data_IF_172202077214
#
_entry.id   IF_172202077214
#
_cell.length_a   1.000
_cell.length_b   1.000
_cell.length_c   1.000
_cell.angle_alpha   90.00
_cell.angle_beta   90.00
_cell.angle_gamma   90.00
#
_symmetry.space_group_name_H-M   'P 1'
#
loop_
_entity.id
_entity.type
_entity.pdbx_description
1 polymer ?
#
# COMPACT_ATOMS: atom_id res chain seq x y z
N UNK A 1 -11.20 -11.83 -15.98
CA UNK A 1 -10.35 -12.62 -15.77
C UNK A 1 -10.65 -14.34 -16.41
N UNK A 2 -11.68 -14.72 -16.15
CA UNK A 2 -12.33 -16.01 -15.85
C UNK A 2 -12.81 -15.97 -17.21
N UNK A 3 -13.44 -15.21 -17.91
CA UNK A 3 -14.13 -15.30 -19.10
C UNK A 3 -12.55 -15.94 -20.37
N UNK A 4 -11.78 -15.07 -20.01
CA UNK A 4 -10.90 -15.24 -20.86
C UNK A 4 -9.94 -16.72 -20.47
N UNK A 5 -9.77 -17.01 -19.09
CA UNK A 5 -9.45 -18.24 -18.98
C UNK A 5 -10.40 -19.59 -19.46
N UNK A 6 -12.06 -19.22 -19.17
CA UNK A 6 -12.94 -20.06 -19.86
C UNK A 6 -12.86 -20.44 -21.62
N UNK A 7 -12.72 -19.00 -22.13
CA UNK A 7 -12.55 -19.14 -23.26
C UNK A 7 -11.11 -20.06 -24.09
N UNK A 8 -10.45 -19.65 -23.29
CA UNK A 8 -8.85 -20.24 -23.57
C UNK A 8 -8.69 -21.79 -23.71
N UNK A 9 -9.74 -22.32 -22.39
CA UNK A 9 -9.06 -23.55 -21.82
C UNK A 9 -10.33 -24.32 -22.00
N UNK A 10 -11.45 -24.28 -22.28
CA UNK A 10 -13.12 -24.89 -22.94
C UNK A 10 -13.48 -25.28 -21.28
N UNK A 11 -12.96 -24.95 -20.17
CA UNK A 11 -13.57 -25.21 -18.94
C UNK A 11 -14.29 -24.12 -17.74
N UNK A 12 -15.15 -24.23 -17.31
CA UNK A 12 -15.49 -23.51 -16.14
C UNK A 12 -14.96 -23.84 -15.01
N UNK A 13 -14.66 -22.17 -14.49
CA UNK A 13 -14.33 -21.94 -13.61
C UNK A 13 -14.70 -21.19 -12.65
N UNK A 14 -13.90 -20.97 -11.27
CA UNK A 14 -13.87 -20.05 -9.98
C UNK A 14 -13.26 -19.23 -9.58
N UNK A 15 -13.56 -17.89 -9.86
CA UNK A 15 -11.95 -16.69 -9.12
C UNK A 15 -12.38 -16.43 -7.77
N UNK A 16 -11.32 -17.28 -7.36
CA UNK A 16 -11.25 -17.05 -5.71
C UNK A 16 -10.55 -16.32 -5.27
N UNK A 17 -11.33 -15.26 -4.78
CA UNK A 17 -10.40 -13.60 -4.13
C UNK A 17 -9.11 -14.19 -2.93
N UNK A 18 -8.23 -13.36 -2.59
CA UNK A 18 -7.65 -13.61 -1.34
C UNK A 18 -8.51 -13.61 -0.47
N UNK A 19 -8.09 -14.18 0.78
CA UNK A 19 -9.44 -14.37 1.95
C UNK A 19 -7.89 -13.95 3.01
N UNK A 20 -8.18 -13.64 4.05
CA UNK A 20 -7.47 -13.19 5.21
C UNK A 20 -8.47 -13.61 6.58
N UNK A 21 -8.45 -14.36 7.12
CA UNK A 21 -8.93 -14.99 8.64
C UNK A 21 -8.68 -13.94 9.50
N UNK A 22 -9.75 -13.21 9.37
CA UNK A 22 -9.89 -12.12 10.47
C UNK A 22 -8.88 -12.36 11.93
N UNK A 23 -9.15 -13.37 12.64
CA UNK A 23 -8.71 -14.04 13.75
C UNK A 23 -7.17 -14.13 14.36
N UNK A 24 -6.39 -14.11 12.88
CA UNK A 24 -4.97 -14.39 12.64
C UNK A 24 -4.33 -12.80 12.78
N UNK A 25 -5.34 -12.07 13.32
CA UNK A 25 -4.44 -10.51 13.41
C UNK A 25 -5.53 -9.61 14.38
N UNK A 26 -4.35 -9.04 15.29
CA UNK A 26 -5.19 -7.60 16.33
C UNK A 26 -5.54 -6.45 15.67
N UNK A 27 -6.93 -6.63 15.54
CA UNK A 27 -7.57 -5.48 14.92
C UNK A 27 -7.86 -4.48 15.71
N UNK A 28 -7.53 -4.31 16.91
CA UNK A 28 -7.47 -3.15 17.94
C UNK A 28 -6.99 -1.96 17.39
N UNK A 29 -7.34 -0.76 17.40
CA UNK A 29 -6.67 0.97 16.90
C UNK A 29 -5.52 0.79 17.43
N UNK A 30 -4.12 1.17 16.85
CA UNK A 30 -2.90 1.41 17.64
C UNK A 30 -3.32 2.45 17.98
N UNK A 31 -2.47 1.99 19.48
CA UNK A 31 -2.63 3.21 20.79
C UNK A 31 -1.82 4.29 20.62
N UNK A 32 -2.39 5.67 20.63
CA UNK A 32 -1.28 6.70 20.43
C UNK A 32 -0.01 6.97 21.31
N UNK A 33 -0.05 6.44 22.19
CA UNK A 33 1.21 6.30 22.91
C UNK A 33 2.54 5.66 22.34
N UNK A 34 1.69 4.25 21.83
CA UNK A 34 2.65 3.58 20.99
C UNK A 34 2.89 3.66 19.19
N UNK A 35 1.85 4.62 18.96
CA UNK A 35 2.25 5.31 17.65
C UNK A 35 3.25 6.35 17.87
N UNK A 36 3.32 7.18 18.54
CA UNK A 36 4.40 7.77 19.45
C UNK A 36 5.94 7.36 19.18
N UNK A 37 5.92 6.16 20.13
CA UNK A 37 7.18 4.99 20.16
C UNK A 37 7.53 4.76 18.75
N UNK A 38 6.29 4.42 18.21
CA UNK A 38 7.16 3.52 16.90
C UNK A 38 7.65 5.09 16.09
N UNK A 39 7.03 6.02 15.52
CA UNK A 39 7.21 7.30 14.75
C UNK A 39 8.83 7.90 15.92
N UNK A 40 8.66 7.44 16.75
CA UNK A 40 10.54 7.94 17.52
C UNK A 40 11.58 7.13 17.00
N UNK A 41 11.05 5.92 17.15
CA UNK A 41 12.12 4.54 16.52
C UNK A 41 12.32 4.77 15.09
N UNK A 42 11.74 5.01 14.18
CA UNK A 42 11.86 5.76 12.98
C UNK A 42 12.51 7.18 12.70
N UNK A 43 12.96 7.99 14.29
CA UNK A 43 13.06 9.21 13.61
C UNK A 43 12.22 10.04 12.81
N UNK A 44 10.93 9.65 13.02
CA UNK A 44 9.98 10.72 12.05
C UNK A 44 9.39 11.36 13.35
N UNK A 45 8.58 12.49 12.69
CA UNK A 45 7.20 13.32 13.52
C UNK A 45 6.09 13.04 13.74
N UNK A 46 5.74 13.04 14.94
CA UNK A 46 4.74 12.46 14.91
C UNK A 46 3.29 12.53 14.64
N UNK A 47 3.50 14.18 14.31
CA UNK A 47 2.20 15.22 13.90
C UNK A 47 2.36 14.56 11.85
N UNK A 48 3.31 13.51 11.71
CA UNK A 48 3.52 13.50 9.61
C UNK A 48 2.72 12.33 9.63
N UNK A 49 2.01 12.56 8.66
CA UNK A 49 0.36 11.42 7.91
C UNK A 49 1.74 10.51 6.88
N UNK A 50 1.87 9.61 7.70
CA UNK A 50 2.23 7.98 7.45
C UNK A 50 1.43 7.38 5.78
N UNK A 51 1.96 7.35 4.34
CA UNK A 51 1.97 6.63 3.36
C UNK A 51 2.74 5.55 4.11
N UNK A 52 1.78 3.70 3.84
CA UNK A 52 2.64 3.25 3.69
C UNK A 52 2.63 2.04 2.22
N UNK A 53 3.55 1.84 1.16
CA UNK A 53 3.40 1.10 0.26
C UNK A 53 3.24 -0.28 0.67
N UNK A 54 2.69 -1.02 0.79
CA UNK A 54 2.17 -2.11 0.88
C UNK A 54 2.59 -3.35 -0.13
N UNK A 55 3.37 -3.31 -0.65
CA UNK A 55 4.41 -3.89 -1.76
C UNK A 55 5.54 -3.80 -2.17
N UNK A 56 5.80 -4.68 -3.01
CA UNK A 56 6.80 -4.47 -3.72
C UNK A 56 6.92 -3.36 -5.15
N UNK A 57 7.38 -2.54 -4.90
CA UNK A 57 7.48 -1.38 -6.31
C UNK A 57 8.47 -2.01 -6.99
N UNK A 58 8.27 -1.94 -7.54
CA UNK A 58 9.06 -2.45 -8.98
C UNK A 58 10.16 -1.50 -9.99
N UNK A 59 11.38 -1.31 -9.86
CA UNK A 59 12.27 -0.66 -10.47
C UNK A 59 12.18 0.12 -11.98
N UNK A 60 11.42 -1.04 -12.77
CA UNK A 60 11.26 -1.56 -14.35
C UNK A 60 10.51 -1.12 -14.48
N UNK A 61 9.13 -0.42 -13.58
CA UNK A 61 7.86 0.29 -14.02
C UNK A 61 7.94 1.65 -13.65
N UNK A 62 7.29 2.64 -14.38
CA UNK A 62 7.15 3.73 -14.19
C UNK A 62 5.86 4.25 -13.14
N UNK A 63 5.14 3.00 -12.30
CA UNK A 63 4.40 3.46 -11.43
C UNK A 63 5.55 3.92 -10.10
N UNK A 64 5.75 3.44 -9.67
CA UNK A 64 7.47 4.22 -9.02
C UNK A 64 7.43 5.58 -9.19
N UNK A 65 7.79 6.04 -10.25
CA UNK A 65 8.31 7.74 -10.35
C UNK A 65 6.91 8.23 -10.53
N UNK A 66 5.50 7.79 -11.20
CA UNK A 66 4.28 8.88 -10.99
C UNK A 66 4.01 8.78 -9.65
N UNK A 67 4.22 7.87 -8.98
CA UNK A 67 3.91 8.00 -7.52
C UNK A 67 5.04 8.71 -6.73
N UNK A 68 6.15 8.83 -6.64
CA UNK A 68 6.96 9.69 -6.24
C UNK A 68 6.51 10.78 -6.42
N UNK A 69 6.09 11.33 -8.03
CA UNK A 69 5.88 12.53 -8.56
C UNK A 69 4.69 13.28 -7.73
N UNK A 70 3.63 12.39 -7.35
CA UNK A 70 2.19 12.76 -7.11
C UNK A 70 2.25 13.31 -5.63
N UNK A 71 3.47 12.03 -4.72
CA UNK A 71 3.74 12.27 -3.24
C UNK A 71 4.77 13.54 -2.88
N UNK A 72 5.42 14.59 -4.02
CA UNK A 72 6.25 15.49 -4.55
C UNK A 72 4.86 16.55 -4.39
N UNK A 73 4.49 16.11 -5.46
CA UNK A 73 3.18 17.44 -5.71
C UNK A 73 2.54 17.38 -4.56
N UNK A 74 1.70 16.57 -3.31
CA UNK A 74 1.08 16.75 -2.47
C UNK A 74 1.68 16.96 -1.05
N UNK A 75 2.71 16.74 -1.02
CA UNK A 75 3.45 17.59 -0.44
C UNK A 75 3.88 19.15 -0.07
N UNK A 76 3.57 19.59 -1.48
CA UNK A 76 4.04 20.99 -1.83
C UNK A 76 2.51 21.89 -1.10
N UNK A 77 1.39 21.10 -1.28
CA UNK A 77 0.31 21.96 -0.41
C UNK A 77 -0.15 21.38 0.74
N UNK A 78 0.49 19.91 1.41
CA UNK A 78 0.33 19.76 2.45
C UNK A 78 0.87 20.73 3.91
N UNK A 79 -0.27 20.66 4.37
CA UNK A 79 0.16 21.59 6.03
C UNK A 79 1.31 20.53 6.42
N UNK A 80 1.46 19.36 6.80
CA UNK A 80 1.74 18.04 7.35
C UNK A 80 2.67 17.66 6.70
N UNK A 81 3.89 17.05 7.38
CA UNK A 81 4.59 16.25 7.02
C UNK A 81 4.37 15.01 6.06
N UNK A 82 4.59 14.56 5.00
CA UNK A 82 4.56 13.39 4.46
C UNK A 82 5.86 12.35 5.07
N UNK A 83 5.72 11.59 4.84
CA UNK A 83 6.46 10.53 5.48
C UNK A 83 5.87 9.17 4.66
N UNK A 84 7.16 8.46 3.67
CA UNK A 84 6.35 7.16 2.74
C UNK A 84 7.81 6.11 3.63
N UNK A 85 6.62 5.32 3.95
CA UNK A 85 7.20 3.62 4.29
C UNK A 85 7.16 2.82 3.62
N UNK A 86 8.45 2.11 3.19
CA UNK A 86 8.11 1.06 2.56
C UNK A 86 9.08 -0.09 2.82
N UNK A 87 8.94 -1.58 2.04
CA UNK A 87 9.55 -2.57 2.51
C UNK A 87 11.29 -2.70 1.65
N UNK A 88 11.34 -1.80 0.24
CA UNK A 88 12.49 -1.64 -0.50
C UNK A 88 12.64 -0.35 -0.79
N UNK A 89 13.98 -0.58 -1.00
CA UNK A 89 15.28 0.73 -1.38
C UNK A 89 14.50 1.23 -2.69
N UNK A 90 13.75 1.60 -3.31
CA UNK A 90 13.14 1.24 -4.49
C UNK A 90 13.09 3.47 -4.98
N UNK A 91 12.87 4.29 -4.33
CA UNK A 91 12.45 5.63 -4.56
C UNK A 91 14.16 5.67 -4.58
N UNK A 92 15.08 5.73 -6.37
CA UNK A 92 16.01 6.40 -6.65
C UNK A 92 14.90 7.43 -7.66
N UNK A 93 14.89 8.68 -6.60
CA UNK A 93 14.62 10.41 -7.24
C UNK A 93 16.00 11.06 -6.36
N UNK A 94 16.25 11.94 -7.28
CA UNK A 94 17.35 13.11 -6.80
C UNK A 94 16.54 14.55 -5.90
N UNK A 95 14.83 14.02 -6.38
CA UNK A 95 14.08 15.41 -5.62
C UNK A 95 13.24 14.59 -5.24
N UNK A 96 13.11 14.27 -3.93
CA UNK A 96 11.92 14.17 -2.90
C UNK A 96 11.79 15.07 -2.14
N UNK A 97 10.75 15.78 -1.70
CA UNK A 97 10.12 16.91 -1.40
C UNK A 97 9.37 16.35 0.44
N UNK A 98 9.34 14.92 0.32
CA UNK A 98 8.80 14.57 1.52
C UNK A 98 9.89 13.17 2.33
N UNK A 99 9.47 12.91 3.40
CA UNK A 99 10.38 12.27 3.92
C UNK A 99 10.09 10.08 3.62
N UNK A 100 10.85 9.83 3.40
CA UNK A 100 11.24 8.06 2.99
C UNK A 100 12.32 7.24 4.03
N UNK A 101 11.51 6.38 4.39
CA UNK A 101 12.08 5.24 5.19
C UNK A 101 11.96 4.02 4.72
N UNK A 102 12.82 3.32 4.11
CA UNK A 102 12.89 1.53 4.05
C UNK A 102 13.04 0.98 5.14
N UNK A 103 11.92 0.09 5.55
CA UNK A 103 11.51 -0.84 6.43
C UNK A 103 12.49 -2.15 6.05
N UNK A 104 12.76 -3.01 4.88
CA UNK A 104 13.59 -3.30 4.50
C UNK A 104 12.42 -4.34 5.11
N UNK A 105 13.60 -5.51 4.67
CA UNK A 105 12.71 -7.45 5.26
C UNK A 105 11.76 -7.51 6.90
N UNK A 106 10.82 -7.44 6.75
CA UNK A 106 10.34 -7.47 8.08
C UNK A 106 9.07 -9.30 8.16
N UNK A 107 9.45 -9.12 9.63
CA UNK A 107 8.53 -10.39 10.23
C UNK A 107 6.98 -9.98 9.67
N UNK A 108 5.69 -10.91 10.15
CA UNK A 108 4.70 -11.07 9.55
C UNK A 108 3.75 -10.19 10.60
N UNK A 109 4.47 -10.01 12.23
CA UNK A 109 3.92 -9.40 13.04
C UNK A 109 4.31 -7.86 13.40
N UNK A 110 5.65 -7.78 12.92
CA UNK A 110 6.30 -6.13 13.13
C UNK A 110 5.84 -5.57 11.51
N UNK A 111 5.19 -6.42 10.33
CA UNK A 111 4.58 -5.40 9.37
C UNK A 111 3.27 -5.22 9.41
N UNK A 112 2.52 -6.12 10.49
CA UNK A 112 1.02 -5.56 10.70
C UNK A 112 1.16 -4.39 11.12
N UNK A 113 2.60 -3.88 12.35
CA UNK A 113 2.23 -2.99 13.18
C UNK A 113 2.55 -1.84 12.30
N UNK A 114 3.29 -1.70 10.84
CA UNK A 114 3.01 -0.47 10.19
C UNK A 114 1.79 0.04 9.10
N UNK A 115 0.84 -1.64 9.04
CA UNK A 115 -0.05 -1.11 8.54
C UNK A 115 -0.93 -0.56 9.30
N UNK A 116 -0.91 -1.06 10.61
CA UNK A 116 -1.54 0.17 11.36
C UNK A 116 -1.47 1.48 11.82
N UNK A 117 0.17 1.26 11.85
CA UNK A 117 0.96 2.85 11.80
C UNK A 117 0.26 3.99 10.54
N UNK A 118 0.53 2.94 9.15
CA UNK A 118 0.16 4.38 8.19
C UNK A 118 -1.29 4.79 8.55
N UNK A 119 -1.32 5.65 8.20
CA UNK A 119 -2.79 6.81 7.79
C UNK A 119 -3.23 6.48 6.58
N UNK A 120 -2.57 6.00 5.26
CA UNK A 120 -2.62 5.96 4.21
C UNK A 120 -1.83 4.64 3.53
N UNK A 121 -2.44 3.40 3.01
CA UNK A 121 -2.32 2.42 2.47
C UNK A 121 -1.94 2.59 1.03
N UNK A 122 -0.89 2.20 0.48
CA UNK A 122 -0.38 2.87 -1.06
C UNK A 122 -0.11 1.17 -1.69
N UNK A 123 -1.23 1.06 -3.06
CA UNK A 123 -0.76 0.41 -3.38
C UNK A 123 -0.55 0.72 -5.17
N UNK A 124 0.68 1.92 -5.26
CA UNK A 124 0.67 2.24 -6.79
C UNK A 124 0.78 1.49 -8.01
N UNK A 125 0.08 1.74 -9.02
CA UNK A 125 0.14 0.91 -10.31
C UNK A 125 -0.72 1.83 -11.23
N UNK A 126 -0.52 1.31 -12.85
CA UNK A 126 -0.95 1.43 -13.91
C UNK A 126 -1.88 1.26 -14.24
N UNK A 127 -2.94 1.46 -14.73
CA UNK A 127 -4.16 0.78 -15.35
C UNK A 127 -4.01 0.22 -16.91
N UNK A 128 -2.96 -0.92 -16.14
CA UNK A 128 -2.82 -1.94 -17.18
C UNK A 128 -3.50 -3.22 -17.40
N UNK A 129 -2.65 -3.87 -18.43
CA UNK A 129 -3.28 -5.88 -18.64
C UNK A 129 -2.69 -6.14 -17.30
N UNK A 130 -1.42 -5.42 -16.99
CA UNK A 130 -0.52 -6.79 -15.74
C UNK A 130 -1.26 -5.89 -14.62
N UNK A 131 -1.46 -5.27 -14.08
CA UNK A 131 -2.40 -4.04 -12.77
C UNK A 131 -3.42 -5.16 -12.79
N UNK A 132 -4.43 -5.24 -13.58
CA UNK A 132 -5.82 -5.82 -13.69
C UNK A 132 -6.01 -7.28 -13.44
N UNK A 133 -4.89 -7.82 -13.49
CA UNK A 133 -5.49 -9.27 -12.62
C UNK A 133 -3.91 -9.85 -11.68
N UNK A 134 -3.59 -8.37 -10.39
CA UNK A 134 -2.83 -8.76 -10.05
C UNK A 134 -3.74 -8.35 -8.80
N UNK A 135 -4.16 -9.57 -8.39
CA UNK A 135 -5.11 -9.74 -6.72
C UNK A 135 -3.71 -9.17 -5.66
N UNK A 136 -4.07 -7.79 -4.99
CA UNK A 136 -3.42 -7.07 -4.02
C UNK A 136 -4.07 -7.99 -2.62
N UNK A 137 -3.76 -9.22 -2.12
CA UNK A 137 -4.18 -9.89 -1.25
C UNK A 137 -3.31 -8.52 -0.02
N UNK A 138 -2.60 -7.95 -0.23
CA UNK A 138 -2.18 -7.22 1.23
C UNK A 138 -2.66 -5.28 1.44
N UNK A 139 -3.53 -5.62 0.05
CA UNK A 139 -4.54 -4.14 0.54
C UNK A 139 -5.46 -5.04 1.05
N UNK A 140 -5.95 -5.68 1.31
CA UNK A 140 -6.93 -6.34 2.10
C UNK A 140 -6.84 -6.35 3.87
N UNK A 141 -5.59 -6.63 4.25
CA UNK A 141 -5.04 -6.28 5.66
C UNK A 141 -5.30 -4.52 6.02
N UNK A 142 -5.19 -3.69 5.05
CA UNK A 142 -5.38 -2.06 5.43
C UNK A 142 -7.21 -2.27 5.37
N UNK A 143 -7.29 -2.64 4.60
CA UNK A 143 -9.47 -2.84 4.65
C UNK A 143 -9.50 -3.29 6.13
N UNK A 144 -8.79 -4.46 6.10
CA UNK A 144 -9.69 -4.99 7.72
C UNK A 144 -9.39 -4.19 9.00
N UNK A 145 -8.73 -3.02 9.22
CA UNK A 145 -8.07 -2.15 10.27
C UNK A 145 -8.72 -0.48 9.40
N UNK A 146 -9.72 -0.45 8.39
CA UNK A 146 -10.25 0.21 8.30
C UNK A 146 -9.08 1.83 7.90
N UNK A 147 -8.05 1.18 7.15
CA UNK A 147 -7.49 2.42 6.66
C UNK A 147 -7.91 2.73 4.74
N UNK A 148 -7.98 3.97 4.91
CA UNK A 148 -7.76 4.16 3.54
C UNK A 148 -6.92 3.50 2.46
N UNK A 149 -6.99 3.71 1.23
CA UNK A 149 -6.16 2.75 0.63
C UNK A 149 -6.08 3.58 -1.13
N UNK A 150 -4.83 4.46 -1.74
CA UNK A 150 -4.76 4.50 -2.95
C UNK A 150 -4.37 3.74 -3.17
N UNK A 151 -4.96 3.32 -4.86
CA UNK A 151 -4.88 2.45 -5.59
C UNK A 151 -5.18 2.79 -6.77
N UNK A 152 -4.73 2.01 -8.06
CA UNK A 152 -4.74 2.48 -9.52
C UNK A 152 -6.31 1.71 -9.98
N UNK A 153 -7.37 2.64 -10.47
CA UNK A 153 -8.92 1.98 -11.37
C UNK A 153 -8.73 0.97 -11.64
N UNK A 154 -8.17 -0.06 -12.16
CA UNK A 154 -8.47 -1.70 -12.41
C UNK A 154 -7.91 -2.71 -11.33
N UNK A 155 -9.05 -3.75 -11.69
CA UNK A 155 -8.46 -4.87 -10.94
C UNK A 155 -9.46 -5.28 -10.10
N UNK A 156 -9.04 -5.24 -8.63
CA UNK A 156 -9.48 -4.72 -7.13
C UNK A 156 -10.74 -3.66 -7.21
N UNK A 157 -9.96 -2.64 -7.79
CA UNK A 157 -10.45 -1.54 -7.31
C UNK A 157 -11.23 -0.91 -7.82
N UNK A 158 -11.97 -1.78 -9.20
CA UNK A 158 -12.78 -2.01 -9.85
C UNK A 158 -14.33 -2.32 -9.57
N UNK A 159 -14.03 -2.92 -8.18
CA UNK A 159 -15.17 -3.57 -6.98
C UNK A 159 -15.45 -2.23 -5.90
N UNK A 160 -14.31 -1.34 -6.22
CA UNK A 160 -14.64 -0.50 -4.64
C UNK A 160 -15.69 0.79 -5.20
N UNK A 161 -16.68 1.04 -4.09
CA UNK A 161 -17.03 2.38 -4.83
C UNK A 161 -16.99 3.71 -4.96
N UNK A 162 -15.79 3.80 -4.79
CA UNK A 162 -14.79 5.23 -5.25
C UNK A 162 -13.55 5.00 -6.43
N UNK A 163 -13.72 3.75 -6.85
CA UNK A 163 -12.92 2.79 -7.63
C UNK A 163 -12.79 3.38 -9.26
#
# INVERSE_FOLDING_TARGET
MLERLEERFGKTGELLPPVVRFEDFDRSPLEPSRRGEMMRNLNLEESSLVYFINGTIYKYSDEAKIFVAALNALQRVSDRKIVLLALDDVVESDEISFEFRSLGRLDPAPYFQYVKLADVICAPGIPDSFNRYRLASRLVKGMMVGKPIFTFKTGFAESLEDG
#
